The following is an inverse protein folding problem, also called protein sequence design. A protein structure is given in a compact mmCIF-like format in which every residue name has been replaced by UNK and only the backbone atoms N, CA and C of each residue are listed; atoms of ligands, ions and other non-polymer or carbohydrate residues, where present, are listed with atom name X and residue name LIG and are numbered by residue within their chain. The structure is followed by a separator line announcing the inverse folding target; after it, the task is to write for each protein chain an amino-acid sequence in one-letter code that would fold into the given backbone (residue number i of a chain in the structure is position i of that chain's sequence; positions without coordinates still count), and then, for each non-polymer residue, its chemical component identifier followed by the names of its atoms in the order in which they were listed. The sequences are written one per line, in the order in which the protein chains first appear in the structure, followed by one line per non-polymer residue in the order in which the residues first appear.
data_IF_401174771225
#
_entry.id   IF_401174771225
#
_cell.length_a   1.000
_cell.length_b   1.000
_cell.length_c   1.000
_cell.angle_alpha   90.00
_cell.angle_beta   90.00
_cell.angle_gamma   90.00
#
_symmetry.space_group_name_H-M   'P 1'
#
loop_
_entity.id
_entity.type
_entity.pdbx_description
1 polymer ?
#
# COMPACT_ATOMS: atom_id res chain seq x y z
N UNK A 1 3.22 9.51 28.10
CA UNK A 1 3.72 8.20 27.45
C UNK A 1 3.98 8.51 26.22
N UNK A 2 5.05 8.69 25.98
CA UNK A 2 5.77 8.70 24.29
C UNK A 2 5.12 8.07 23.52
N UNK A 3 4.49 8.39 22.32
CA UNK A 3 3.68 8.02 21.09
C UNK A 3 4.46 8.24 20.06
N UNK A 4 4.89 7.06 19.34
CA UNK A 4 5.72 7.35 18.34
C UNK A 4 5.05 7.17 16.99
N UNK A 5 5.20 7.94 15.82
CA UNK A 5 4.53 7.68 14.75
C UNK A 5 5.56 6.83 13.63
N UNK A 6 5.06 5.89 13.57
CA UNK A 6 5.29 4.73 12.34
C UNK A 6 4.98 5.05 11.06
N UNK A 7 5.82 4.90 10.03
CA UNK A 7 5.56 5.12 9.20
C UNK A 7 6.26 4.33 7.91
N UNK A 8 5.18 3.67 6.89
CA UNK A 8 6.45 2.78 6.40
C UNK A 8 5.73 2.86 4.57
N UNK A 9 6.38 3.29 3.97
CA UNK A 9 6.35 3.76 2.32
C UNK A 9 6.24 2.01 1.40
N UNK A 10 5.44 1.52 1.31
CA UNK A 10 5.13 0.52 0.52
C UNK A 10 5.56 0.93 -1.38
N UNK A 11 6.89 -0.15 -2.09
CA UNK A 11 6.92 0.82 -3.31
C UNK A 11 6.40 -0.39 -3.84
N UNK A 12 5.21 -0.24 -4.99
CA UNK A 12 5.31 -1.06 -6.07
C UNK A 12 6.00 -0.30 -7.23
N UNK A 13 7.67 -0.67 -7.34
CA UNK A 13 8.00 -0.72 -8.43
C UNK A 13 7.79 -1.11 -9.54
N UNK A 14 6.91 -1.10 -10.64
CA UNK A 14 6.54 -1.53 -11.96
C UNK A 14 7.19 -1.57 -13.21
N UNK A 15 8.10 -1.04 -13.14
CA UNK A 15 9.17 -0.92 -14.23
C UNK A 15 9.83 -2.84 -14.81
N UNK A 16 8.62 -3.36 -15.75
CA UNK A 16 9.24 -4.52 -16.48
C UNK A 16 9.37 -3.93 -18.00
N UNK A 17 10.35 -3.85 -18.71
CA UNK A 17 10.41 -4.03 -20.32
C UNK A 17 10.62 -5.16 -21.52
N UNK A 18 8.88 -6.05 -21.26
CA UNK A 18 8.58 -6.96 -21.22
C UNK A 18 7.12 -7.12 -21.29
N UNK A 19 6.34 -7.02 -22.62
CA UNK A 19 4.81 -6.82 -22.77
C UNK A 19 3.93 -8.48 -22.41
N UNK A 20 4.41 -9.03 -21.10
CA UNK A 20 3.89 -9.87 -20.95
C UNK A 20 3.16 -9.20 -19.04
N UNK A 21 1.93 -8.17 -19.46
CA UNK A 21 0.72 -8.43 -18.56
C UNK A 21 1.78 -8.30 -16.85
N UNK A 22 1.63 -6.82 -16.60
CA UNK A 22 1.54 -6.56 -14.93
C UNK A 22 0.20 -6.68 -14.40
N UNK A 23 0.19 -8.17 -13.69
CA UNK A 23 -1.41 -8.08 -12.60
C UNK A 23 -2.67 -6.59 -12.55
N UNK A 24 -1.62 -6.21 -12.33
CA UNK A 24 -2.19 -4.64 -12.17
C UNK A 24 -2.69 -3.81 -13.15
N UNK A 25 -1.79 -4.02 -14.35
CA UNK A 25 -2.74 -3.30 -15.73
C UNK A 25 -4.16 -4.14 -16.47
N UNK A 26 -4.30 -5.21 -15.51
CA UNK A 26 -5.76 -6.10 -16.27
C UNK A 26 -6.50 -6.18 -14.47
N UNK A 27 -5.79 -5.67 -13.78
CA UNK A 27 -6.89 -5.58 -12.41
C UNK A 27 -6.65 -4.77 -11.39
N UNK A 28 -6.58 -3.37 -11.95
CA UNK A 28 -6.21 -1.98 -11.06
C UNK A 28 -6.71 -2.02 -9.90
N UNK A 29 -7.96 -2.73 -9.26
CA UNK A 29 -8.25 -2.92 -8.11
C UNK A 29 -8.42 -3.87 -7.21
N UNK A 30 -7.70 -4.62 -7.84
CA UNK A 30 -7.04 -5.94 -7.01
C UNK A 30 -5.54 -6.01 -6.59
N UNK A 31 -4.71 -4.81 -7.38
CA UNK A 31 -3.10 -4.61 -7.46
C UNK A 31 -3.45 -3.30 -6.40
N UNK A 32 -4.08 -2.44 -5.94
CA UNK A 32 -4.16 -1.50 -5.59
C UNK A 32 -4.95 -1.63 -4.01
N UNK A 33 -5.63 -2.50 -3.60
CA UNK A 33 -6.01 -3.14 -2.63
C UNK A 33 -5.34 -4.57 -1.99
N UNK A 34 -4.40 -4.67 -2.46
CA UNK A 34 -3.41 -5.89 -2.04
C UNK A 34 -2.41 -5.19 -1.64
N UNK A 35 -1.84 -3.63 -2.12
CA UNK A 35 -0.66 -2.99 -1.89
C UNK A 35 -1.21 -2.40 -0.51
N UNK A 36 -2.44 -1.51 0.09
CA UNK A 36 -3.09 -1.23 1.21
C UNK A 36 -2.96 -1.92 2.14
N UNK A 37 -3.81 -3.56 1.41
CA UNK A 37 -3.49 -4.75 3.01
C UNK A 37 -1.93 -5.47 3.13
N UNK A 38 -0.86 -5.35 2.12
CA UNK A 38 0.66 -5.19 2.68
C UNK A 38 0.86 -4.32 3.41
N UNK A 39 0.53 -2.99 3.38
CA UNK A 39 1.26 -2.20 4.14
C UNK A 39 0.90 -1.76 6.04
N UNK A 40 -1.07 -1.63 5.43
CA UNK A 40 -1.21 -1.87 6.80
C UNK A 40 -0.75 -3.56 7.99
N UNK A 41 -0.30 -4.54 7.49
CA UNK A 41 0.16 -5.65 7.95
C UNK A 41 1.29 -5.03 8.34
N UNK A 42 2.42 -4.35 7.61
CA UNK A 42 3.90 -4.01 8.24
C UNK A 42 3.88 -3.24 9.39
N UNK A 43 2.30 -1.91 8.90
CA UNK A 43 2.86 -1.72 10.37
C UNK A 43 1.84 -2.39 11.63
N UNK A 44 1.37 -2.96 11.44
CA UNK A 44 0.46 -3.95 12.59
C UNK A 44 1.59 -4.89 13.10
N UNK A 45 2.25 -5.37 12.24
CA UNK A 45 3.52 -6.55 12.49
C UNK A 45 4.38 -5.96 13.54
N UNK A 46 4.92 -4.67 13.24
CA UNK A 46 5.36 -3.55 14.57
C UNK A 46 4.86 -3.29 15.73
N UNK A 47 3.79 -3.40 15.60
CA UNK A 47 2.99 -3.29 16.61
C UNK A 47 2.34 -1.90 16.96
N UNK A 48 2.31 -1.00 15.97
CA UNK A 48 1.73 0.07 16.21
C UNK A 48 0.42 -0.40 15.26
N UNK A 49 -0.42 0.58 15.88
CA UNK A 49 -2.32 0.61 15.35
C UNK A 49 -2.57 1.84 14.30
N UNK A 50 -2.45 1.23 12.93
CA UNK A 50 -2.66 2.06 11.32
C UNK A 50 -3.87 2.64 12.36
N UNK A 51 -3.83 4.16 11.73
CA UNK A 51 -4.44 5.28 12.05
C UNK A 51 -4.72 6.39 10.77
N UNK A 52 -4.59 6.20 9.67
CA UNK A 52 -4.41 7.07 8.45
C UNK A 52 -3.18 6.40 7.24
N UNK A 53 -4.17 6.34 5.63
CA UNK A 53 -3.33 6.02 4.86
C UNK A 53 -3.17 7.12 4.07
N UNK A 54 -2.06 7.21 3.32
CA UNK A 54 -1.86 8.40 2.13
C UNK A 54 -1.39 7.55 0.86
N UNK A 55 -1.39 8.22 0.07
CA UNK A 55 -1.03 7.16 -1.58
C UNK A 55 -0.62 8.53 -2.24
N UNK A 56 0.89 7.84 -3.15
CA UNK A 56 1.37 8.59 -4.39
C UNK A 56 1.33 8.12 -5.28
N UNK A 57 0.70 8.25 -6.33
CA UNK A 57 -0.30 7.61 -7.52
C UNK A 57 0.36 8.98 -8.89
N UNK A 58 1.17 7.78 -9.52
CA UNK A 58 1.65 8.35 -11.12
C UNK A 58 0.99 8.00 -11.87
N UNK A 59 0.44 8.65 -12.95
CA UNK A 59 -0.40 7.49 -14.07
C UNK A 59 -0.16 8.58 -15.75
N UNK A 60 -0.20 7.44 -17.00
CA UNK A 60 0.07 8.53 -17.94
C UNK A 60 -1.15 9.60 -18.18
N UNK A 61 -1.41 10.30 -19.46
CA UNK A 61 -1.97 11.15 -19.91
C UNK A 61 -3.59 10.83 -19.20
N UNK A 62 -4.51 11.72 -18.68
CA UNK A 62 -5.72 11.56 -18.39
C UNK A 62 -6.73 11.46 -19.29
N UNK A 63 -6.29 12.07 -20.50
CA UNK A 63 -6.98 12.39 -21.97
C UNK A 63 -7.04 10.81 -22.23
N UNK A 64 -6.46 9.72 -22.41
CA UNK A 64 -6.62 8.33 -22.93
C UNK A 64 -7.85 7.54 -21.65
N UNK A 65 -8.45 6.91 -22.49
CA UNK A 65 -9.31 5.98 -21.82
C UNK A 65 -8.95 4.82 -20.63
N UNK A 66 -7.42 4.23 -21.08
CA UNK A 66 -6.77 3.72 -20.32
C UNK A 66 -6.70 3.91 -19.04
N UNK A 67 -5.54 5.55 -19.24
CA UNK A 67 -5.80 5.97 -18.01
C UNK A 67 -6.88 5.68 -16.90
N UNK A 68 -7.81 6.44 -17.65
CA UNK A 68 -8.90 6.76 -16.44
C UNK A 68 -9.45 5.86 -15.99
N UNK A 69 -9.49 3.89 -16.48
CA UNK A 69 -9.80 3.07 -15.99
C UNK A 69 -9.07 2.78 -15.05
N UNK A 70 -7.20 3.22 -15.43
CA UNK A 70 -6.55 1.97 -14.52
C UNK A 70 -6.83 3.34 -12.91
N UNK A 71 -7.16 4.66 -13.43
CA UNK A 71 -7.22 5.69 -11.97
C UNK A 71 -8.17 5.37 -11.18
N UNK A 72 -9.82 5.08 -12.56
CA UNK A 72 -10.97 4.53 -11.42
C UNK A 72 -10.14 3.84 -10.49
N UNK A 73 -10.18 2.31 -11.07
CA UNK A 73 -9.51 0.47 -10.67
C UNK A 73 -8.77 1.32 -8.88
N UNK A 74 -8.02 1.59 -9.65
CA UNK A 74 -6.74 1.89 -8.48
C UNK A 74 -7.60 2.53 -7.38
N UNK A 75 -8.22 3.78 -7.44
CA UNK A 75 -8.74 4.53 -6.53
C UNK A 75 -10.01 3.53 -5.57
N UNK A 76 -10.42 2.56 -6.85
CA UNK A 76 -11.72 1.68 -6.16
C UNK A 76 -11.08 1.18 -5.15
N UNK A 77 -9.50 0.32 -5.45
CA UNK A 77 -9.04 -0.44 -4.87
C UNK A 77 -8.36 -0.42 -3.34
N UNK A 78 -8.21 1.21 -3.29
CA UNK A 78 -7.83 1.91 -2.20
C UNK A 78 -8.84 1.84 -1.33
N UNK A 79 -10.11 2.76 -1.58
CA UNK A 79 -10.81 2.61 -1.19
C UNK A 79 -11.21 1.69 -0.43
N UNK A 80 -11.89 0.64 -1.54
CA UNK A 80 -12.13 -0.81 -0.73
C UNK A 80 -12.00 -1.30 0.04
N UNK A 81 -9.95 -1.42 0.24
CA UNK A 81 -9.55 -2.05 1.19
C UNK A 81 -9.09 -1.32 2.63
N UNK A 82 -9.38 0.31 2.79
CA UNK A 82 -9.05 1.24 3.46
C UNK A 82 -10.57 0.68 4.45
N UNK A 83 -11.25 1.47 3.39
CA UNK A 83 -13.08 1.51 4.23
C UNK A 83 -13.39 0.45 4.76
N UNK A 84 -12.84 -0.94 4.08
CA UNK A 84 -13.38 -2.33 4.85
C UNK A 84 -12.74 -2.71 6.25
N UNK A 85 -11.63 -1.71 6.32
CA UNK A 85 -10.28 -2.40 7.62
C UNK A 85 -11.04 -1.27 8.63
N UNK A 86 -11.35 0.13 8.21
CA UNK A 86 -11.70 0.95 9.00
C UNK A 86 -10.92 1.95 8.85
N UNK A 87 -9.49 2.26 8.32
CA UNK A 87 -8.28 3.20 7.87
C UNK A 87 -9.06 4.11 7.16
N UNK A 88 -8.74 5.33 7.56
CA UNK A 88 -9.46 6.44 6.83
C UNK A 88 -8.00 6.70 5.53
N UNK A 89 -8.26 7.14 4.48
CA UNK A 89 -7.29 7.56 3.82
C UNK A 89 -7.37 8.99 3.67
N UNK A 90 -6.42 9.95 4.12
CA UNK A 90 -6.05 11.29 5.04
C UNK A 90 -5.91 12.32 4.23
N UNK A 91 -5.33 12.00 2.80
CA UNK A 91 -4.50 12.57 1.87
C UNK A 91 -3.60 11.83 0.90
N UNK A 92 -2.99 12.82 -0.23
CA UNK A 92 -2.16 12.04 -1.14
C UNK A 92 -1.52 12.76 -2.41
N UNK A 93 -0.93 12.48 -3.29
CA UNK A 93 -0.05 13.09 -4.26
C UNK A 93 -1.08 12.26 -5.25
N UNK A 94 -1.51 12.79 -6.63
CA UNK A 94 -1.54 12.01 -7.86
C UNK A 94 -0.60 13.27 -9.32
N UNK A 95 -0.48 12.60 -10.01
CA UNK A 95 0.53 13.10 -11.02
C UNK A 95 0.09 12.37 -12.54
N UNK A 96 0.24 13.45 -13.29
CA UNK A 96 0.24 12.86 -15.05
C UNK A 96 1.30 13.17 -15.82
N UNK A 97 1.82 11.95 -16.32
CA UNK A 97 2.92 12.22 -16.93
C UNK A 97 3.11 11.48 -18.06
N UNK A 98 3.06 11.46 -19.32
CA UNK A 98 3.53 10.82 -21.03
C UNK A 98 4.09 9.60 -20.37
N UNK A 99 5.37 9.87 -19.24
CA UNK A 99 6.17 8.84 -18.90
C UNK A 99 5.34 7.67 -18.48
N UNK A 100 4.20 7.72 -17.67
CA UNK A 100 3.87 6.45 -16.89
C UNK A 100 2.79 6.18 -17.83
N UNK A 101 2.22 6.55 -19.49
CA UNK A 101 0.94 5.72 -20.02
C UNK A 101 1.58 4.41 -20.10
N UNK A 102 2.65 3.59 -20.22
CA UNK A 102 3.15 1.89 -19.99
C UNK A 102 3.15 1.45 -18.37
N UNK A 103 3.55 2.19 -17.32
CA UNK A 103 4.09 1.64 -16.16
C UNK A 103 3.31 2.97 -15.04
N UNK A 104 2.08 3.12 -14.49
CA UNK A 104 1.71 3.64 -13.12
C UNK A 104 2.82 3.20 -12.16
N UNK A 105 2.48 4.32 -10.95
CA UNK A 105 3.02 3.79 -9.77
C UNK A 105 1.86 4.27 -9.02
N UNK A 106 1.79 3.47 -7.91
CA UNK A 106 0.74 3.09 -7.26
C UNK A 106 1.41 2.82 -5.48
N UNK A 107 2.32 3.75 -5.15
CA UNK A 107 2.32 3.92 -3.99
C UNK A 107 1.44 4.05 -2.79
N UNK A 108 1.46 3.38 -1.61
CA UNK A 108 0.63 3.04 -0.36
C UNK A 108 1.71 3.59 0.59
N UNK A 109 0.93 4.14 1.41
CA UNK A 109 1.94 4.88 3.10
C UNK A 109 0.63 4.44 4.02
N UNK A 110 1.06 4.08 4.58
CA UNK A 110 0.26 3.82 6.25
C UNK A 110 1.42 3.97 7.69
N UNK A 111 0.67 5.26 8.29
CA UNK A 111 0.67 6.00 9.37
C UNK A 111 0.28 5.04 10.36
N UNK A 112 1.56 4.50 11.54
CA UNK A 112 0.43 4.22 12.90
C UNK A 112 0.57 4.53 13.89
N UNK A 113 0.46 4.50 15.14
CA UNK A 113 0.62 4.67 16.23
C UNK A 113 1.08 3.83 17.23
N UNK A 114 2.15 3.87 17.69
CA UNK A 114 2.88 2.57 18.93
C UNK A 114 3.25 3.38 20.06
N UNK A 115 3.35 2.74 21.38
CA UNK A 115 3.94 3.20 22.37
C UNK A 115 5.26 2.84 22.22
N UNK A 116 6.45 3.54 22.56
CA UNK A 116 7.72 3.40 22.74
C UNK A 116 8.49 2.05 23.22
N UNK A 117 8.06 1.32 23.95
CA UNK A 117 8.29 0.13 24.99
C UNK A 117 7.61 -0.88 24.15
N UNK A 118 6.49 -0.67 23.39
CA UNK A 118 5.54 -1.86 22.42
C UNK A 118 5.93 -2.15 21.06
N UNK A 119 7.17 -1.73 20.36
CA UNK A 119 7.84 -1.63 19.14
C UNK A 119 8.04 -3.27 18.89
N UNK A 120 7.73 -3.69 18.52
CA UNK A 120 7.98 -5.36 17.57
C UNK A 120 8.73 -5.27 16.87
N UNK A 121 10.24 -6.36 16.96
CA UNK A 121 10.98 -6.32 15.76
C UNK A 121 10.91 -8.00 14.91
N UNK A 122 10.81 -7.53 13.78
CA UNK A 122 10.75 -8.88 12.96
C UNK A 122 12.21 -9.66 12.99
N UNK A 123 12.28 -10.12 14.75
CA UNK A 123 13.85 -10.48 14.70
C UNK A 123 13.10 -11.57 15.66
N UNK A 124 13.37 -13.12 15.03
CA UNK A 124 13.45 -14.52 15.69
C UNK A 124 14.80 -14.69 16.41
N UNK A 125 14.67 -14.88 17.97
CA UNK A 125 15.49 -14.98 19.09
C UNK A 125 15.38 -16.34 19.72
N UNK A 126 16.46 -17.06 19.79
CA UNK A 126 16.00 -17.86 20.74
C UNK A 126 15.66 -19.40 20.55
N UNK A 127 16.29 -20.48 20.83
CA UNK A 127 16.13 -21.43 20.65
C UNK A 127 14.92 -22.70 21.18
N UNK A 128 14.30 -23.22 20.39
CA UNK A 128 12.84 -23.81 20.75
C UNK A 128 12.00 -22.84 21.08
N UNK A 129 11.73 -21.49 20.41
CA UNK A 129 10.50 -20.76 20.28
C UNK A 129 9.98 -21.09 19.52
N UNK A 130 8.35 -21.42 19.52
CA UNK A 130 7.28 -21.75 18.80
C UNK A 130 7.18 -20.52 17.71
N UNK A 131 6.31 -21.37 16.29
CA UNK A 131 6.23 -20.29 15.42
C UNK A 131 4.83 -20.30 15.08
N UNK A 132 3.90 -19.61 15.20
CA UNK A 132 2.57 -19.56 14.94
C UNK A 132 2.55 -19.07 13.40
N UNK A 133 1.52 -19.38 12.69
CA UNK A 133 1.05 -18.74 11.31
C UNK A 133 -0.68 -18.78 11.80
N UNK A 134 -0.42 -17.45 11.38
CA UNK A 134 -2.19 -16.40 11.78
C UNK A 134 -2.69 -16.02 10.67
N UNK A 135 -4.04 -16.22 10.24
CA UNK A 135 -4.51 -15.52 9.07
C UNK A 135 -4.44 -16.66 7.99
N UNK A 136 -5.19 -16.19 6.70
CA UNK A 136 -5.30 -17.24 5.51
C UNK A 136 -3.82 -17.70 4.96
#
# INVERSE_FOLDING_TARGET
MPVFLISVMGWPRYSKSNPIITPHLLTPYQGAATGVGGIIRDIFTMGARPIALLNSLRFGELDTPLTQRLVEGVVAGIAGYGNSIGIPTVGGEVAFDKSYAGNPLVNVFCLGIASVDGIIKGRAEGVGNAVYYVGP
#
